data_IF_823986117079
#
_entry.id   IF_823986117079
#
_cell.length_a   1.000
_cell.length_b   1.000
_cell.length_c   1.000
_cell.angle_alpha   90.00
_cell.angle_beta   90.00
_cell.angle_gamma   90.00
#
_symmetry.space_group_name_H-M   'P 1'
#
loop_
_entity.id
_entity.type
_entity.pdbx_description
1 polymer ?
#
# COMPACT_ATOMS: atom_id res chain seq x y z
N UNK A 1 -9.65 14.66 0.79
CA UNK A 1 -9.80 13.41 -0.06
C UNK A 1 -9.18 12.71 1.12
N UNK A 2 -10.66 11.23 1.44
CA UNK A 2 -10.14 10.43 2.13
C UNK A 2 -9.61 9.49 1.61
N UNK A 3 -8.15 8.89 1.25
CA UNK A 3 -7.52 8.22 0.61
C UNK A 3 -8.02 6.74 1.52
N UNK A 4 -7.65 5.61 0.72
CA UNK A 4 -7.88 4.32 1.13
C UNK A 4 -6.61 3.89 2.24
N UNK A 5 -5.83 3.77 1.42
CA UNK A 5 -4.19 3.65 2.23
C UNK A 5 -3.52 4.76 3.07
N UNK A 6 -5.15 5.86 3.53
CA UNK A 6 -3.97 7.09 4.64
C UNK A 6 -3.76 6.24 5.78
N UNK A 7 -2.13 6.65 5.35
CA UNK A 7 -1.53 5.91 6.96
C UNK A 7 -1.52 7.11 7.83
N UNK A 8 -0.59 7.28 9.18
CA UNK A 8 0.25 5.73 9.30
C UNK A 8 -1.11 4.81 10.08
N UNK A 9 -0.69 3.45 9.22
CA UNK A 9 -0.83 1.97 9.89
C UNK A 9 -0.22 1.28 10.84
N UNK A 10 -0.97 1.07 11.63
CA UNK A 10 -0.19 -0.08 12.85
C UNK A 10 -0.43 -1.76 13.22
N UNK A 11 -0.19 -2.22 12.94
CA UNK A 11 -0.12 -3.37 13.87
C UNK A 11 -0.27 -3.24 15.42
N UNK A 12 -1.46 -3.82 16.06
CA UNK A 12 -1.35 -3.67 17.14
C UNK A 12 -0.98 -4.76 18.30
N UNK A 13 0.47 -4.97 18.56
CA UNK A 13 0.94 -5.46 19.84
C UNK A 13 0.37 -6.26 20.90
N UNK A 14 0.34 -7.12 21.13
CA UNK A 14 -0.08 -8.02 22.26
C UNK A 14 -1.91 -7.45 22.74
N UNK A 15 -2.63 -8.11 22.00
CA UNK A 15 -4.18 -7.94 21.94
C UNK A 15 -4.66 -9.22 22.73
N UNK A 16 -4.93 -9.00 24.10
CA UNK A 16 -5.48 -10.61 24.88
C UNK A 16 -6.66 -11.24 23.81
N UNK A 17 -7.38 -10.45 23.36
CA UNK A 17 -8.37 -11.44 22.42
C UNK A 17 -7.93 -12.41 21.06
N UNK A 18 -6.87 -12.74 21.32
CA UNK A 18 -6.41 -14.05 20.25
C UNK A 18 -6.91 -13.35 18.69
N UNK A 19 -6.33 -12.23 18.43
CA UNK A 19 -7.19 -11.45 16.97
C UNK A 19 -5.45 -10.69 16.63
N UNK A 20 -5.13 -10.24 15.59
CA UNK A 20 -4.35 -9.72 14.91
C UNK A 20 -4.99 -8.16 14.08
N UNK A 21 -4.87 -7.11 15.23
CA UNK A 21 -5.29 -6.00 14.80
C UNK A 21 -4.58 -4.54 13.71
N UNK A 22 -5.41 -4.42 12.90
CA UNK A 22 -4.36 -2.74 12.22
C UNK A 22 -5.26 -1.84 12.63
N UNK A 23 -4.74 -0.60 13.11
CA UNK A 23 -5.07 0.31 13.20
C UNK A 23 -4.78 1.59 12.35
N UNK A 24 -5.63 2.62 12.17
CA UNK A 24 -4.88 4.00 11.51
C UNK A 24 -5.02 4.92 12.75
N UNK A 25 -4.76 6.17 12.07
CA UNK A 25 -4.06 7.41 12.91
C UNK A 25 -6.11 7.25 13.94
N UNK A 26 -5.93 7.94 15.04
CA UNK A 26 -6.89 7.83 15.72
C UNK A 26 -7.47 6.77 16.06
N UNK A 27 -6.79 5.57 16.63
CA UNK A 27 -7.46 4.30 16.55
C UNK A 27 -8.51 4.27 15.52
N UNK A 28 -8.42 4.23 14.79
CA UNK A 28 -9.37 3.96 13.22
C UNK A 28 -8.98 2.52 13.16
N UNK A 29 -10.30 2.12 13.29
CA UNK A 29 -10.13 0.35 13.08
C UNK A 29 -10.11 -0.09 11.32
N UNK A 30 -8.56 -0.32 10.72
CA UNK A 30 -8.72 -0.67 9.65
C UNK A 30 -9.00 -2.44 9.26
N UNK A 31 -8.72 -3.42 9.79
CA UNK A 31 -8.93 -4.79 9.45
C UNK A 31 -8.97 -5.54 11.41
N UNK A 32 -9.45 -6.94 11.09
CA UNK A 32 -9.14 -7.87 12.35
C UNK A 32 -8.98 -8.85 11.50
N UNK A 33 -7.62 -9.78 11.58
CA UNK A 33 -7.55 -11.22 11.31
C UNK A 33 -7.78 -11.50 12.34
N UNK A 34 -8.33 -13.33 11.72
CA UNK A 34 -8.18 -14.52 13.45
C UNK A 34 -7.01 -14.97 13.65
N UNK A 35 -6.60 -15.20 15.07
CA UNK A 35 -5.26 -15.84 14.86
C UNK A 35 -5.58 -17.36 14.42
N UNK A 36 -3.92 -17.56 13.76
CA UNK A 36 -3.96 -18.98 13.37
C UNK A 36 -2.55 -19.47 14.24
N UNK A 37 -2.36 -20.91 14.46
CA UNK A 37 -1.34 -21.32 14.89
C UNK A 37 -0.09 -21.33 13.55
N UNK A 38 0.01 -21.00 12.81
CA UNK A 38 1.32 -20.94 11.72
C UNK A 38 1.85 -19.29 11.57
N UNK A 39 1.43 -18.47 12.44
CA UNK A 39 1.75 -17.14 12.14
C UNK A 39 1.49 -16.14 10.67
N UNK A 40 0.74 -16.87 10.05
CA UNK A 40 0.55 -16.45 9.01
C UNK A 40 -0.07 -14.94 8.89
N UNK A 41 -1.23 -14.92 9.61
CA UNK A 41 -2.20 -13.80 10.30
C UNK A 41 -1.25 -12.69 10.72
N UNK A 42 -0.65 -13.10 11.42
CA UNK A 42 0.30 -12.29 12.00
C UNK A 42 1.23 -11.53 10.80
N UNK A 43 2.10 -12.04 10.02
CA UNK A 43 2.87 -11.71 8.95
C UNK A 43 1.52 -10.80 8.10
N UNK A 44 0.24 -11.15 7.92
CA UNK A 44 -0.55 -10.74 6.41
C UNK A 44 -0.96 -9.08 7.25
N UNK A 45 -1.34 -8.95 8.72
CA UNK A 45 -1.90 -7.86 9.60
C UNK A 45 -0.49 -6.97 9.73
N UNK A 46 0.66 -7.39 9.49
CA UNK A 46 2.20 -6.22 9.25
C UNK A 46 2.05 -6.29 8.24
N UNK A 47 1.99 -6.84 6.79
CA UNK A 47 2.18 -6.44 5.76
C UNK A 47 0.94 -5.45 5.24
N UNK A 48 -0.21 -5.34 5.93
CA UNK A 48 -1.32 -4.39 5.71
C UNK A 48 -1.32 -3.50 6.46
N UNK A 49 -0.53 -3.41 7.52
CA UNK A 49 -0.07 -2.12 8.12
C UNK A 49 0.93 -1.32 7.47
N UNK A 50 1.68 -2.16 6.65
CA UNK A 50 2.92 -1.26 5.75
C UNK A 50 2.12 -0.50 4.52
N UNK A 51 0.66 -1.35 4.19
CA UNK A 51 0.33 -0.65 3.25
C UNK A 51 0.36 1.04 2.74
N UNK A 52 0.37 1.47 3.69
CA UNK A 52 0.69 3.07 3.44
C UNK A 52 2.13 3.24 2.69
N UNK A 53 2.99 3.23 3.61
CA UNK A 53 4.68 3.22 3.33
C UNK A 53 4.87 2.26 2.12
N UNK A 54 4.06 1.53 1.59
CA UNK A 54 4.40 0.70 0.40
C UNK A 54 3.25 1.68 -1.21
N UNK A 55 2.37 2.17 -0.54
CA UNK A 55 2.47 3.27 -1.61
C UNK A 55 3.60 4.55 -1.49
N UNK A 56 3.64 4.97 -0.65
CA UNK A 56 4.44 6.18 -0.76
C UNK A 56 5.65 5.52 -1.50
N UNK A 57 6.21 4.56 -0.77
CA UNK A 57 7.12 4.09 -1.81
C UNK A 57 6.61 4.18 -3.88
N UNK A 58 5.48 3.30 -4.13
CA UNK A 58 5.27 3.38 -5.35
C UNK A 58 4.65 4.69 -6.15
N UNK A 59 4.39 5.31 -5.19
CA UNK A 59 4.53 6.87 -6.27
C UNK A 59 6.14 7.57 -6.24
N UNK A 60 6.98 7.35 -5.39
CA UNK A 60 8.45 7.88 -5.79
C UNK A 60 8.58 6.54 -6.57
N UNK A 61 8.33 5.72 -6.93
CA UNK A 61 8.68 5.00 -7.98
C UNK A 61 8.44 5.55 -9.25
N UNK A 62 7.08 5.83 -9.35
CA UNK A 62 6.12 6.52 -10.37
C UNK A 62 6.88 7.56 -10.78
N UNK A 63 7.20 8.19 -10.05
CA UNK A 63 7.92 9.66 -10.47
C UNK A 63 9.26 10.05 -10.63
N UNK A 64 10.17 8.54 -10.11
CA UNK A 64 11.32 8.28 -10.74
C UNK A 64 11.20 7.38 -12.41
N UNK A 65 10.51 7.13 -12.25
CA UNK A 65 10.22 6.49 -13.95
C UNK A 65 9.64 7.59 -14.59
N UNK A 66 8.73 8.20 -14.36
CA UNK A 66 8.41 9.61 -15.40
C UNK A 66 9.97 10.65 -15.38
N UNK A 67 10.73 10.61 -14.50
CA UNK A 67 11.55 10.95 -14.95
C UNK A 67 12.66 10.34 -15.59
N UNK A 68 12.97 9.03 -15.42
CA UNK A 68 13.94 8.50 -16.07
C UNK A 68 13.47 8.07 -17.70
N UNK A 69 12.18 7.72 -17.83
CA UNK A 69 11.56 7.74 -18.94
C UNK A 69 11.65 8.94 -20.16
N UNK A 70 11.74 9.89 -19.47
CA UNK A 70 12.13 11.74 -20.03
C UNK A 70 13.28 11.67 -20.81
N UNK A 71 14.52 10.88 -19.93
CA UNK A 71 15.49 10.51 -20.62
C UNK A 71 15.67 9.87 -21.52
N UNK A 72 15.62 8.57 -21.27
CA UNK A 72 15.34 7.46 -22.06
C UNK A 72 13.92 7.33 -23.10
N UNK A 73 13.34 8.29 -23.69
CA UNK A 73 12.74 8.40 -24.88
C UNK A 73 13.35 8.53 -25.72
N UNK A 74 14.69 9.04 -26.33
CA UNK A 74 15.78 8.87 -26.99
C UNK A 74 15.72 7.54 -27.78
N UNK A 75 15.34 6.67 -26.90
CA UNK A 75 15.03 5.25 -27.61
C UNK A 75 13.94 4.10 -27.41
N UNK A 76 13.79 3.71 -28.58
CA UNK A 76 11.92 3.24 -28.27
C UNK A 76 11.91 1.86 -27.94
N UNK A 77 10.99 1.82 -26.54
CA UNK A 77 9.88 0.83 -26.48
C UNK A 77 9.42 1.28 -24.89
N UNK A 78 9.26 2.33 -24.34
CA UNK A 78 8.10 2.08 -23.48
C UNK A 78 7.15 1.46 -23.13
N UNK A 79 7.30 0.60 -21.95
CA UNK A 79 5.68 -0.62 -21.67
C UNK A 79 5.08 0.72 -21.74
N UNK A 80 3.58 1.42 -22.16
CA UNK A 80 3.23 2.57 -21.70
C UNK A 80 1.92 1.49 -20.21
N UNK A 81 1.51 0.36 -21.08
CA UNK A 81 0.76 -0.60 -19.95
C UNK A 81 1.95 -0.85 -18.92
N UNK A 82 2.58 -0.69 -18.29
CA UNK A 82 3.54 -0.26 -16.97
C UNK A 82 2.78 0.58 -16.35
N UNK A 83 3.27 1.92 -16.93
CA UNK A 83 3.06 3.24 -16.25
C UNK A 83 1.43 3.55 -15.92
N UNK A 84 0.20 2.83 -17.01
CA UNK A 84 -1.14 2.83 -17.12
C UNK A 84 -1.21 1.98 -15.77
N UNK A 85 -0.73 0.93 -15.33
CA UNK A 85 -1.30 -0.28 -14.12
C UNK A 85 -0.48 0.72 -12.66
N UNK A 86 0.66 0.82 -12.66
CA UNK A 86 1.11 2.00 -11.80
C UNK A 86 0.03 2.79 -11.19
N UNK A 87 -0.17 3.43 -12.39
CA UNK A 87 -1.59 4.73 -12.26
C UNK A 87 -2.28 4.61 -11.65
N UNK A 88 -2.96 2.93 -12.19
CA UNK A 88 -4.12 2.69 -11.76
C UNK A 88 -4.18 2.49 -10.01
N UNK A 89 -3.10 1.62 -10.04
CA UNK A 89 -3.07 1.35 -8.63
C UNK A 89 -3.06 2.80 -7.47
N UNK A 90 -2.35 3.62 -7.65
CA UNK A 90 -2.23 4.82 -6.88
C UNK A 90 -3.43 5.29 -6.75
N UNK A 91 -4.26 5.17 -8.23
CA UNK A 91 -5.28 6.23 -7.97
C UNK A 91 -6.95 4.74 -7.24
N UNK A 92 -6.32 3.97 -7.60
CA UNK A 92 -7.81 2.91 -6.10
C UNK A 92 -6.88 3.59 -4.72
N UNK A 93 -5.87 3.28 -4.37
CA UNK A 93 -5.77 3.11 -3.09
C UNK A 93 -5.59 4.60 -2.61
N UNK A 94 -5.69 5.88 -3.19
CA UNK A 94 -5.82 7.11 -3.20
C UNK A 94 -7.89 7.45 -3.20
N UNK A 95 -8.76 6.38 -3.59
CA UNK A 95 -9.96 6.06 -3.29
C UNK A 95 -10.86 6.80 -4.59
N UNK A 96 -9.58 6.64 -5.70
CA UNK A 96 -10.22 6.87 -7.27
C UNK A 96 -10.59 5.84 -7.75
N UNK A 97 -11.57 6.25 -8.56
CA UNK A 97 -12.23 4.63 -9.39
C UNK A 97 -10.94 4.05 -10.77
N UNK A 98 -10.60 3.42 -11.03
CA UNK A 98 -10.40 3.17 -12.18
C UNK A 98 -10.65 3.66 -13.27
#
# INVERSE_FOLDING_TARGET
MTGRTQGPWAYQEQNDAYTHIVRGPNNRFICQLSQDSSGESERTARLIAAAPELLDALVKAERMFREIGFIAAADKERPESLWNEISAVIADANGGRP
#
